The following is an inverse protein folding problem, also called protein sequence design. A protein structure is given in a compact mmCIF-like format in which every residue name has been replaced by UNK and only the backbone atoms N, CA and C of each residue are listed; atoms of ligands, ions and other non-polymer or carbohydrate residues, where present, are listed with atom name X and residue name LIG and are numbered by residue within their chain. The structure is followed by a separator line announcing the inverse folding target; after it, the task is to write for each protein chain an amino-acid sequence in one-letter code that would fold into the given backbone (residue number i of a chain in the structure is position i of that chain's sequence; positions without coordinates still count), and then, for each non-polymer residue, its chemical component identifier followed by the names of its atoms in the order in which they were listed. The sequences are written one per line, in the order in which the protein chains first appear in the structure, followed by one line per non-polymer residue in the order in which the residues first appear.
data_IF_472369990203
#
_entry.id   IF_472369990203
#
_cell.length_a   1.000
_cell.length_b   1.000
_cell.length_c   1.000
_cell.angle_alpha   90.00
_cell.angle_beta   90.00
_cell.angle_gamma   90.00
#
_symmetry.space_group_name_H-M   'P 1'
#
loop_
_entity.id
_entity.type
_entity.pdbx_description
1 polymer ?
#
# COMPACT_ATOMS: atom_id res chain seq x y z
N UNK A 1 -21.01 -16.01 38.16
CA UNK A 1 -20.67 -14.60 37.93
C UNK A 1 -20.09 -14.18 36.48
N UNK A 2 -20.17 -14.24 35.50
CA UNK A 2 -19.62 -13.79 34.23
C UNK A 2 -20.02 -12.28 33.98
N UNK A 3 -18.73 -11.33 34.22
CA UNK A 3 -19.05 -10.40 33.40
C UNK A 3 -19.09 -10.27 31.65
N UNK A 4 -19.83 -9.81 31.66
CA UNK A 4 -20.22 -9.26 30.71
C UNK A 4 -19.57 -8.03 30.22
N UNK A 5 -18.83 -7.86 29.10
CA UNK A 5 -18.18 -6.66 28.91
C UNK A 5 -19.22 -6.16 27.50
N UNK A 6 -20.74 -5.46 27.99
CA UNK A 6 -20.82 -4.82 26.55
C UNK A 6 -20.45 -3.66 26.82
N UNK A 7 -19.63 -3.97 25.18
CA UNK A 7 -18.93 -2.68 24.32
C UNK A 7 -20.36 -1.40 24.21
N UNK A 8 -20.80 -0.42 24.05
CA UNK A 8 -21.69 0.32 23.28
C UNK A 8 -21.43 0.49 22.13
N UNK A 9 -22.31 0.25 21.33
CA UNK A 9 -22.33 -0.14 20.22
C UNK A 9 -23.33 1.68 19.67
N UNK A 10 -22.22 2.58 19.38
CA UNK A 10 -23.34 3.83 18.71
C UNK A 10 -21.43 4.76 18.30
N UNK A 11 -21.90 5.00 17.29
CA UNK A 11 -20.83 6.10 16.57
C UNK A 11 -19.64 5.38 15.45
N UNK A 12 -19.44 4.47 14.45
CA UNK A 12 -19.17 4.66 13.34
C UNK A 12 -19.75 5.23 12.33
N UNK A 13 -19.22 6.60 11.87
CA UNK A 13 -19.78 7.14 10.65
C UNK A 13 -19.61 6.70 9.53
N UNK A 14 -20.56 6.37 8.42
CA UNK A 14 -20.84 5.33 7.60
C UNK A 14 -20.16 6.09 6.63
N UNK A 15 -18.93 4.74 6.15
CA UNK A 15 -18.12 5.64 4.95
C UNK A 15 -18.52 5.39 3.68
N UNK A 16 -18.47 6.55 3.14
CA UNK A 16 -18.83 6.78 1.37
C UNK A 16 -18.60 5.53 0.39
N UNK A 17 -19.56 5.56 0.37
CA UNK A 17 -19.75 4.91 -1.10
C UNK A 17 -18.60 3.72 -1.91
N UNK A 18 -18.70 2.38 -1.78
CA UNK A 18 -17.59 1.80 -2.42
C UNK A 18 -18.37 1.18 -4.34
N UNK A 19 -19.02 2.05 -5.15
CA UNK A 19 -18.82 2.03 -6.02
C UNK A 19 -17.91 2.72 -7.21
N UNK A 20 -16.73 3.32 -6.68
CA UNK A 20 -16.15 4.26 -7.42
C UNK A 20 -14.72 3.65 -7.51
N UNK A 21 -14.80 2.78 -6.80
CA UNK A 21 -12.82 1.90 -7.04
C UNK A 21 -13.32 1.11 -9.04
N UNK A 22 -13.43 1.86 -9.94
CA UNK A 22 -13.23 1.38 -11.37
C UNK A 22 -11.87 0.78 -11.84
N UNK A 23 -12.06 -0.91 -11.19
CA UNK A 23 -11.32 -2.06 -11.78
C UNK A 23 -11.80 -2.42 -13.23
N UNK A 24 -10.98 -2.19 -14.37
CA UNK A 24 -11.37 -2.34 -15.78
C UNK A 24 -11.70 -3.61 -15.71
N UNK A 25 -12.61 -3.76 -16.52
CA UNK A 25 -13.41 -4.96 -16.90
C UNK A 25 -12.44 -5.99 -17.68
N UNK A 26 -11.90 -7.09 -17.49
CA UNK A 26 -11.22 -8.09 -17.72
C UNK A 26 -12.01 -9.60 -18.45
N UNK A 27 -12.24 -9.31 -19.64
CA UNK A 27 -13.10 -10.43 -19.74
C UNK A 27 -12.89 -11.63 -19.57
N UNK A 28 -13.52 -13.20 -18.50
CA UNK A 28 -12.74 -13.76 -18.01
C UNK A 28 -13.19 -14.97 -18.97
N UNK A 29 -11.53 -15.43 -20.00
CA UNK A 29 -11.26 -16.10 -20.22
C UNK A 29 -10.47 -17.35 -18.64
N UNK A 30 -11.16 -18.71 -19.02
CA UNK A 30 -10.65 -19.26 -18.08
C UNK A 30 -9.80 -19.62 -18.15
N UNK A 31 -8.31 -19.54 -17.74
CA UNK A 31 -7.28 -20.96 -17.74
C UNK A 31 -7.15 -21.60 -16.30
N UNK A 32 -6.70 -22.84 -15.79
CA UNK A 32 -6.61 -23.61 -14.93
C UNK A 32 -5.70 -22.86 -13.68
N UNK A 33 -6.24 -22.18 -12.93
CA UNK A 33 -5.66 -21.23 -11.75
C UNK A 33 -4.83 -22.51 -11.13
N UNK A 34 -3.53 -22.46 -10.73
CA UNK A 34 -2.74 -22.99 -9.45
C UNK A 34 -3.06 -22.41 -8.46
N UNK A 35 -3.43 -23.37 -7.45
CA UNK A 35 -3.62 -22.91 -6.09
C UNK A 35 -3.39 -22.06 -5.49
N UNK A 36 -4.36 -21.26 -4.96
CA UNK A 36 -3.80 -19.08 -4.60
C UNK A 36 -2.73 -18.97 -3.34
N UNK A 37 -2.47 -19.69 -2.95
CA UNK A 37 -1.12 -19.40 -1.29
C UNK A 37 -0.79 -20.57 -0.82
N UNK A 38 0.40 -20.43 -2.11
CA UNK A 38 1.49 -21.33 -1.90
C UNK A 38 2.32 -20.82 -0.63
N UNK A 39 2.74 -20.92 0.68
CA UNK A 39 3.50 -20.48 1.85
C UNK A 39 4.56 -20.67 1.72
N UNK A 40 5.22 -21.58 0.41
CA UNK A 40 6.48 -22.17 0.18
C UNK A 40 6.93 -20.44 -0.20
N UNK A 41 7.87 -19.92 1.17
CA UNK A 41 8.92 -18.99 1.29
C UNK A 41 10.18 -19.41 0.49
N UNK A 42 10.39 -19.09 -0.78
CA UNK A 42 11.64 -18.99 -1.23
C UNK A 42 12.67 -18.04 -0.54
N UNK A 43 13.71 -18.59 -0.08
CA UNK A 43 14.57 -17.59 1.27
C UNK A 43 14.96 -16.94 0.34
N UNK A 44 15.24 -16.97 -1.29
CA UNK A 44 16.33 -15.89 -2.14
C UNK A 44 15.18 -15.15 -2.51
N UNK A 45 13.89 -15.44 -2.67
CA UNK A 45 13.15 -13.95 -3.93
C UNK A 45 12.66 -12.82 -2.87
N UNK A 46 13.43 -11.45 -2.95
CA UNK A 46 12.51 -10.55 -2.38
C UNK A 46 11.28 -10.13 -2.71
N UNK A 47 10.80 -9.87 -1.34
CA UNK A 47 9.24 -9.43 -1.68
C UNK A 47 8.99 -8.84 -2.56
N UNK A 48 7.34 -8.92 -3.18
CA UNK A 48 7.44 -8.34 -4.55
C UNK A 48 7.02 -6.92 -4.36
N UNK A 49 6.71 -6.70 -2.54
CA UNK A 49 6.69 -5.34 -1.70
C UNK A 49 7.95 -4.49 -2.15
N UNK A 50 8.91 -5.48 -1.71
CA UNK A 50 9.97 -4.48 -1.10
C UNK A 50 11.45 -4.42 -2.74
N UNK A 51 10.37 -4.86 -3.52
CA UNK A 51 10.91 -4.68 -4.86
C UNK A 51 10.48 -3.55 -5.57
N UNK A 52 9.34 -3.25 -5.00
CA UNK A 52 8.58 -2.05 -5.88
C UNK A 52 8.98 -0.53 -4.80
N UNK A 53 8.86 -1.07 -3.66
CA UNK A 53 9.42 -0.14 -2.25
C UNK A 53 10.99 0.31 -3.30
N UNK A 54 12.12 -0.30 -3.39
CA UNK A 54 13.14 -0.28 -3.91
C UNK A 54 13.37 0.88 -4.99
N UNK A 55 12.45 0.76 -5.59
CA UNK A 55 12.40 1.58 -7.55
C UNK A 55 12.30 3.07 -6.87
N UNK A 56 11.27 3.48 -5.58
CA UNK A 56 10.84 4.60 -5.25
C UNK A 56 11.78 5.37 -4.74
N UNK A 57 12.82 4.83 -3.80
CA UNK A 57 13.85 5.46 -3.44
C UNK A 57 13.54 5.95 -1.63
N UNK A 58 12.38 5.04 -1.24
CA UNK A 58 11.88 5.84 0.05
C UNK A 58 11.95 4.39 1.06
N UNK A 59 12.90 3.27 0.29
CA UNK A 59 13.55 2.09 0.90
C UNK A 59 13.33 1.90 2.22
N UNK A 60 14.35 2.99 2.79
CA UNK A 60 15.03 3.32 3.97
C UNK A 60 13.95 3.47 5.29
N UNK A 61 12.88 4.64 4.61
CA UNK A 61 11.86 4.62 5.46
C UNK A 61 11.04 3.04 5.92
N UNK A 62 11.12 2.09 5.23
CA UNK A 62 10.06 1.39 4.86
C UNK A 62 10.78 0.15 5.80
N UNK A 63 11.98 -0.06 6.11
CA UNK A 63 13.04 -0.55 6.85
C UNK A 63 13.05 0.09 8.22
N UNK A 64 13.25 1.67 8.51
CA UNK A 64 12.42 2.15 9.60
C UNK A 64 11.05 1.61 10.70
N UNK A 65 10.33 1.51 9.78
CA UNK A 65 8.92 0.85 10.23
C UNK A 65 8.78 -0.93 10.48
N UNK A 66 9.59 -1.71 9.54
CA UNK A 66 10.01 -2.64 9.86
C UNK A 66 10.58 -2.57 11.49
N UNK A 67 12.36 -1.92 11.18
CA UNK A 67 12.43 -2.11 12.78
C UNK A 67 11.69 -2.09 13.84
N UNK A 68 11.16 -0.53 13.97
CA UNK A 68 9.87 -0.22 14.96
C UNK A 68 9.08 -1.36 15.42
N UNK A 69 8.56 -2.03 14.37
CA UNK A 69 7.83 -2.99 14.67
C UNK A 69 8.62 -4.48 14.83
N UNK A 70 9.61 -4.45 14.88
CA UNK A 70 10.10 -5.60 15.47
C UNK A 70 10.93 -5.11 16.60
N UNK A 71 11.36 -4.17 17.18
CA UNK A 71 11.34 -3.49 19.09
C UNK A 71 10.02 -3.42 19.31
N UNK A 72 8.99 -3.13 18.66
CA UNK A 72 7.77 -2.67 20.08
C UNK A 72 6.55 -3.51 19.64
N UNK A 73 6.78 -4.24 18.49
CA UNK A 73 5.34 -5.02 18.27
C UNK A 73 3.73 -4.26 18.27
N UNK A 74 4.04 -2.91 18.25
CA UNK A 74 2.91 -2.08 18.29
C UNK A 74 2.87 -0.89 17.71
N UNK A 75 2.25 -1.15 16.85
CA UNK A 75 1.94 -0.19 15.61
C UNK A 75 1.41 1.12 16.29
N UNK A 76 0.73 1.59 17.49
CA UNK A 76 0.89 2.64 17.87
C UNK A 76 1.89 3.54 17.88
N UNK A 77 2.86 2.53 18.38
CA UNK A 77 3.98 3.72 19.22
C UNK A 77 5.21 3.93 17.55
N UNK A 78 4.56 3.30 16.59
CA UNK A 78 5.67 3.40 15.45
C UNK A 78 4.88 4.39 14.26
N UNK A 79 4.02 5.21 14.74
CA UNK A 79 3.17 6.30 14.41
C UNK A 79 3.91 7.29 13.04
N UNK A 80 5.17 7.52 14.23
CA UNK A 80 6.00 8.21 13.02
C UNK A 80 6.95 7.78 12.00
N UNK A 81 6.94 6.64 12.37
CA UNK A 81 7.81 5.72 11.06
C UNK A 81 6.83 5.61 10.51
N UNK A 82 5.81 5.42 10.39
CA UNK A 82 4.67 4.83 9.21
C UNK A 82 4.34 6.01 8.61
N UNK A 83 3.94 7.54 9.12
CA UNK A 83 3.95 8.67 8.74
C UNK A 83 4.79 9.19 7.60
N UNK A 84 6.11 9.26 7.92
CA UNK A 84 7.38 9.34 7.08
C UNK A 84 7.57 8.49 5.63
N UNK A 85 7.41 7.23 5.59
CA UNK A 85 7.10 6.44 5.11
C UNK A 85 5.86 6.33 3.74
N UNK A 86 4.39 7.22 4.70
CA UNK A 86 3.35 7.45 3.54
C UNK A 86 3.78 8.71 3.11
N UNK A 87 4.32 9.59 3.53
CA UNK A 87 5.05 11.09 3.31
C UNK A 87 5.25 11.07 1.78
N UNK A 88 6.56 9.93 1.91
CA UNK A 88 7.26 9.92 0.48
C UNK A 88 6.93 9.29 -0.02
N UNK A 89 5.88 8.22 -0.02
CA UNK A 89 5.06 7.52 -0.88
C UNK A 89 3.74 8.42 -2.23
N UNK A 90 3.64 9.41 -0.89
CA UNK A 90 2.64 10.34 -1.70
C UNK A 90 3.52 10.81 -2.28
N UNK A 91 4.62 11.93 -1.71
CA UNK A 91 5.72 12.67 -3.31
C UNK A 91 5.95 12.07 -4.00
N UNK A 92 6.11 10.52 -3.90
CA UNK A 92 6.80 9.51 -5.60
C UNK A 92 5.33 9.76 -6.18
N UNK A 93 4.31 9.02 -5.79
CA UNK A 93 3.15 8.75 -6.47
C UNK A 93 2.68 10.56 -7.53
N UNK A 94 2.93 11.37 -6.99
CA UNK A 94 2.91 12.85 -7.17
C UNK A 94 3.37 13.27 -8.17
N UNK A 95 5.18 13.24 -8.07
CA UNK A 95 5.76 13.18 -9.20
C UNK A 95 5.51 12.33 -10.04
N UNK A 96 5.32 10.85 -10.02
CA UNK A 96 5.11 10.34 -11.15
C UNK A 96 3.97 10.68 -11.83
N UNK A 97 3.08 10.95 -11.24
CA UNK A 97 1.67 11.37 -12.31
C UNK A 97 1.81 12.81 -13.26
N UNK A 98 2.57 13.95 -12.34
CA UNK A 98 3.07 14.96 -13.20
C UNK A 98 3.97 14.58 -14.52
N UNK A 99 5.05 13.87 -14.07
CA UNK A 99 5.98 13.22 -15.29
C UNK A 99 4.74 12.43 -16.53
N UNK A 100 3.72 12.43 -15.85
CA UNK A 100 3.29 11.37 -17.41
C UNK A 100 1.95 12.55 -17.55
N UNK A 101 1.43 13.09 -16.83
CA UNK A 101 0.81 14.33 -17.44
C UNK A 101 1.94 15.05 -18.81
N UNK A 102 3.06 15.45 -18.59
CA UNK A 102 3.85 15.71 -19.06
C UNK A 102 4.54 15.17 -20.24
N UNK A 103 4.52 13.94 -20.53
CA UNK A 103 4.45 13.13 -21.64
C UNK A 103 3.26 13.33 -22.53
N UNK A 104 2.07 13.19 -22.17
CA UNK A 104 0.85 13.22 -22.62
C UNK A 104 0.85 14.42 -23.58
N UNK A 105 1.45 15.73 -23.11
CA UNK A 105 1.57 16.99 -23.81
C UNK A 105 2.93 17.25 -24.37
N UNK A 106 2.99 16.99 -25.79
CA UNK A 106 4.46 16.85 -26.38
C UNK A 106 4.69 18.06 -26.94
N UNK A 107 3.44 19.50 -26.57
CA UNK A 107 3.94 20.29 -27.50
C UNK A 107 4.68 21.37 -27.07
N UNK A 108 5.38 21.26 -26.11
CA UNK A 108 6.30 22.33 -25.21
C UNK A 108 7.94 22.16 -25.68
N UNK A 109 8.32 21.22 -26.15
CA UNK A 109 9.71 20.57 -26.52
C UNK A 109 10.20 20.85 -27.99
N UNK A 110 9.47 22.06 -28.46
CA UNK A 110 10.22 22.75 -30.01
C UNK A 110 9.74 23.93 -30.19
N UNK A 111 10.26 24.95 -29.64
CA UNK A 111 10.46 25.99 -29.93
C UNK A 111 11.83 26.72 -29.38
#
# INVERSE_FOLDING_TARGET
MIFRCTVPHSNIPEVLSQDSYGYLNVSLNRMSSPSPHDRSRSEDEDDPVDKMISKTGCAELHYSVQECMAEHQDWRKCQSEVQNFKECMTAFQKARIELLRKSQNPSDATT
#
